data_IF_256478141788
#
_entry.id   IF_256478141788
#
_cell.length_a   1.000
_cell.length_b   1.000
_cell.length_c   1.000
_cell.angle_alpha   90.00
_cell.angle_beta   90.00
_cell.angle_gamma   90.00
#
_symmetry.space_group_name_H-M   'P 1'
#
loop_
_entity.id
_entity.type
_entity.pdbx_description
1 polymer ?
#
# COMPACT_ATOMS: atom_id res chain seq x y z
N UNK A 1 -6.24 -13.67 -21.83
CA UNK A 1 -7.08 -12.86 -21.28
C UNK A 1 -5.76 -11.57 -20.85
N UNK A 2 -5.84 -10.68 -21.64
CA UNK A 2 -5.24 -9.43 -21.01
C UNK A 2 -6.33 -8.70 -19.90
N UNK A 3 -6.19 -9.01 -18.66
CA UNK A 3 -6.90 -8.48 -17.93
C UNK A 3 -6.68 -6.75 -17.81
N UNK A 4 -7.32 -6.20 -18.17
CA UNK A 4 -7.31 -4.96 -18.57
C UNK A 4 -7.54 -4.10 -17.08
N UNK A 5 -6.36 -3.86 -16.75
CA UNK A 5 -6.34 -2.70 -15.15
C UNK A 5 -6.90 -1.68 -14.99
N UNK A 6 -7.95 -1.19 -14.05
CA UNK A 6 -8.12 0.03 -13.92
C UNK A 6 -7.39 1.28 -14.27
N UNK A 7 -7.84 2.30 -15.25
CA UNK A 7 -6.69 3.47 -15.64
C UNK A 7 -6.89 4.46 -14.18
N UNK A 8 -7.82 4.39 -13.08
CA UNK A 8 -8.23 5.59 -12.41
C UNK A 8 -6.92 5.66 -11.34
N UNK A 9 -6.18 5.18 -10.94
CA UNK A 9 -4.92 5.57 -10.51
C UNK A 9 -4.06 6.84 -11.41
N UNK A 10 -3.78 6.74 -12.88
CA UNK A 10 -3.58 7.44 -13.22
C UNK A 10 -4.07 8.95 -14.05
N UNK A 11 -5.40 8.36 -14.17
CA UNK A 11 -6.68 9.52 -14.19
C UNK A 11 -6.52 10.20 -13.06
N UNK A 12 -6.23 10.33 -12.30
CA UNK A 12 -6.59 11.03 -10.85
C UNK A 12 -4.71 11.37 -10.35
N UNK A 13 -3.50 10.97 -11.18
CA UNK A 13 -2.18 11.05 -10.83
C UNK A 13 -1.75 10.88 -9.95
N UNK A 14 -2.49 9.47 -9.09
CA UNK A 14 -2.42 8.81 -7.90
C UNK A 14 -1.00 8.43 -7.82
N UNK A 15 -0.55 8.48 -6.98
CA UNK A 15 1.07 7.49 -6.19
C UNK A 15 0.66 6.88 -5.22
N UNK A 16 1.65 6.16 -4.54
CA UNK A 16 1.09 5.67 -3.22
C UNK A 16 2.03 5.96 -1.58
N UNK A 17 2.04 6.14 -0.71
CA UNK A 17 3.06 6.04 0.06
C UNK A 17 2.60 4.87 1.07
N UNK A 18 3.83 4.51 1.10
CA UNK A 18 4.19 3.01 1.91
C UNK A 18 5.05 2.98 3.32
N UNK A 19 4.31 2.45 4.21
CA UNK A 19 4.33 2.10 5.63
C UNK A 19 4.60 0.76 6.48
N UNK A 20 5.42 0.53 7.21
CA UNK A 20 5.72 -0.48 7.88
C UNK A 20 5.73 -0.35 9.21
N UNK A 21 4.65 -0.39 10.44
CA UNK A 21 4.57 -0.14 11.44
C UNK A 21 4.22 -1.46 12.66
N UNK A 22 4.80 -1.28 13.73
CA UNK A 22 4.80 -2.18 14.76
C UNK A 22 3.14 -2.17 15.47
N UNK A 23 2.45 -1.24 15.08
CA UNK A 23 1.38 -0.66 15.39
C UNK A 23 0.46 -0.18 14.69
N UNK A 24 -0.83 -0.47 14.94
CA UNK A 24 -1.77 0.24 13.74
C UNK A 24 -1.82 1.27 13.92
N UNK A 25 -1.76 2.07 12.56
CA UNK A 25 -2.03 3.64 12.54
C UNK A 25 -3.20 3.95 11.35
N UNK A 26 -3.88 5.07 11.94
CA UNK A 26 -4.59 5.79 10.91
C UNK A 26 -4.21 6.55 9.76
N UNK A 27 -5.03 6.20 8.38
CA UNK A 27 -4.40 6.88 7.45
C UNK A 27 -4.30 7.95 7.07
N UNK A 28 -4.78 8.91 8.05
CA UNK A 28 -5.01 10.49 8.46
C UNK A 28 -3.82 10.59 9.17
N UNK A 29 -2.93 10.09 9.86
CA UNK A 29 -2.16 10.18 10.86
C UNK A 29 -0.54 10.18 9.81
N UNK A 30 -0.46 9.07 9.12
CA UNK A 30 0.55 8.36 8.36
C UNK A 30 0.33 9.77 7.45
N UNK A 31 -0.28 10.82 6.84
CA UNK A 31 -0.09 11.56 5.84
C UNK A 31 0.90 12.62 6.82
N UNK A 32 1.71 12.67 7.77
CA UNK A 32 2.62 13.71 8.50
C UNK A 32 3.97 12.70 8.45
N UNK A 33 3.58 11.22 8.27
CA UNK A 33 5.16 10.73 8.56
C UNK A 33 5.73 10.66 7.27
N UNK A 34 7.01 10.12 7.20
CA UNK A 34 8.14 10.37 5.92
C UNK A 34 7.28 8.00 5.51
N UNK A 35 7.74 8.49 4.63
CA UNK A 35 7.27 6.81 3.68
C UNK A 35 8.10 5.74 3.92
N UNK A 36 8.07 4.79 4.25
CA UNK A 36 9.53 3.58 3.84
C UNK A 36 9.42 3.69 2.16
N UNK A 37 8.73 3.90 1.41
CA UNK A 37 8.64 4.00 -0.13
C UNK A 37 7.43 4.93 -0.25
N UNK A 38 8.01 5.52 -1.85
CA UNK A 38 7.01 5.97 -2.49
C UNK A 38 7.12 5.07 -3.84
N UNK A 39 5.81 5.01 -4.05
CA UNK A 39 5.39 3.67 -5.42
C UNK A 39 4.74 4.39 -6.21
N UNK A 40 4.99 4.89 -7.51
CA UNK A 40 4.62 5.42 -8.53
C UNK A 40 4.03 4.82 -9.53
N UNK A 41 3.53 3.71 -9.14
CA UNK A 41 2.66 2.69 -10.10
C UNK A 41 2.06 1.49 -9.38
N UNK A 42 0.93 0.83 -10.19
CA UNK A 42 0.42 -0.67 -9.26
C UNK A 42 1.10 -1.33 -9.38
N UNK A 43 2.16 -1.82 -9.95
CA UNK A 43 2.76 -2.82 -10.49
C UNK A 43 4.15 -2.68 -8.95
N UNK A 44 4.60 -1.34 -8.99
CA UNK A 44 5.97 -1.53 -8.08
C UNK A 44 4.98 -1.54 -6.73
N UNK A 45 3.89 -0.93 -6.06
CA UNK A 45 3.02 -1.23 -5.19
C UNK A 45 2.96 -2.77 -5.07
N UNK A 46 2.71 -2.83 -5.80
CA UNK A 46 2.27 -4.80 -5.40
C UNK A 46 3.80 -5.71 -5.41
N UNK A 47 4.65 -5.31 -5.93
CA UNK A 47 6.32 -5.85 -5.80
C UNK A 47 6.52 -5.31 -4.02
N UNK A 48 6.57 -3.95 -3.84
CA UNK A 48 6.66 -3.29 -2.47
C UNK A 48 5.88 -4.48 -1.35
N UNK A 49 4.52 -4.62 -1.82
CA UNK A 49 3.91 -5.57 -0.29
C UNK A 49 4.35 -7.17 -0.67
N UNK A 50 4.88 -8.12 -2.02
CA UNK A 50 5.58 -8.80 -2.09
C UNK A 50 7.04 -8.56 -1.06
N UNK A 51 7.74 -8.22 -1.54
CA UNK A 51 9.25 -7.97 -0.98
C UNK A 51 8.93 -7.69 1.03
N UNK A 52 8.09 -7.46 1.39
CA UNK A 52 7.53 -7.09 2.75
C UNK A 52 7.12 -8.22 3.45
N UNK A 53 6.14 -8.62 2.62
CA UNK A 53 5.37 -9.91 3.14
C UNK A 53 6.58 -11.29 2.76
N UNK A 54 7.63 -11.52 1.96
CA UNK A 54 8.53 -12.70 2.07
C UNK A 54 9.69 -12.02 2.82
N UNK A 55 10.16 -10.87 3.06
CA UNK A 55 10.84 -10.73 3.89
C UNK A 55 10.46 -10.71 5.67
N UNK A 56 9.02 -11.05 5.82
CA UNK A 56 8.70 -11.15 7.47
C UNK A 56 8.06 -12.82 7.29
N UNK A 57 8.24 -13.54 6.37
CA UNK A 57 7.10 -14.73 5.91
C UNK A 57 7.90 -15.71 6.72
N UNK A 58 8.81 -15.47 7.39
CA UNK A 58 9.63 -16.91 8.17
C UNK A 58 8.60 -16.85 9.48
N UNK A 59 7.77 -15.52 9.76
CA UNK A 59 7.22 -16.28 10.91
C UNK A 59 5.44 -16.02 10.85
N UNK A 60 5.03 -15.54 9.32
CA UNK A 60 3.81 -14.98 8.81
C UNK A 60 2.82 -16.03 9.35
N UNK A 61 1.90 -15.70 10.14
CA UNK A 61 0.59 -16.81 10.53
C UNK A 61 -0.28 -16.02 10.29
N UNK A 62 -0.78 -15.25 9.29
CA UNK A 62 -1.70 -14.52 9.03
C UNK A 62 -1.80 -13.24 7.99
N UNK A 63 -2.63 -12.70 6.83
CA UNK A 63 -2.20 -11.10 6.05
C UNK A 63 -3.73 -11.30 6.35
N UNK A 64 -4.28 -10.23 6.67
CA UNK A 64 -5.99 -9.41 7.00
C UNK A 64 -5.64 -8.13 5.78
N UNK A 65 -6.24 -8.51 4.72
CA UNK A 65 -6.35 -7.28 4.05
C UNK A 65 -7.57 -6.42 3.76
N UNK A 66 -6.87 -5.28 4.12
CA UNK A 66 -8.70 -4.19 4.16
C UNK A 66 -8.81 -3.54 2.88
N UNK A 67 -9.47 -4.61 2.06
CA UNK A 67 -9.84 -3.71 0.55
C UNK A 67 -11.08 -3.39 0.66
N UNK A 68 -12.08 -2.21 -0.33
CA UNK A 68 -13.06 -2.34 -0.46
C UNK A 68 -14.07 -3.72 -0.85
N UNK A 69 -13.20 -4.21 -0.99
CA UNK A 69 -13.88 -5.48 -1.21
C UNK A 69 -14.67 -6.79 -0.65
N UNK A 70 -13.87 -6.58 0.84
CA UNK A 70 -13.68 -7.48 1.81
C UNK A 70 -12.86 -8.03 2.22
N UNK A 71 -12.64 -8.38 3.68
CA UNK A 71 -11.21 -8.94 4.43
C UNK A 71 -10.86 -10.59 3.86
N UNK A 72 -10.19 -10.63 3.37
CA UNK A 72 -9.09 -11.74 2.75
C UNK A 72 -8.27 -12.46 3.86
N UNK A 73 -8.65 -13.43 4.92
CA UNK A 73 -7.54 -13.71 5.37
C UNK A 73 -6.74 -14.93 4.69
N UNK A 74 -5.34 -14.58 4.07
CA UNK A 74 -4.48 -15.08 3.21
C UNK A 74 -3.25 -16.02 3.98
N UNK A 75 -2.93 -16.73 4.30
CA UNK A 75 -1.40 -17.32 4.16
C UNK A 75 -1.07 -16.70 2.99
N UNK A 76 0.42 -16.62 3.54
CA UNK A 76 1.72 -16.06 2.37
C UNK A 76 1.48 -16.53 0.95
N UNK A 77 1.38 -17.81 1.35
CA UNK A 77 1.34 -18.93 -0.03
C UNK A 77 -0.09 -18.91 -0.84
N UNK A 78 -0.90 -17.96 -0.49
CA UNK A 78 -2.46 -17.77 -1.05
C UNK A 78 -2.77 -16.40 -1.75
N UNK A 79 -1.55 -15.47 -1.38
CA UNK A 79 -1.74 -14.04 -2.00
C UNK A 79 -1.82 -13.94 -3.12
N UNK A 80 -2.54 -13.11 -3.53
CA UNK A 80 -2.95 -12.88 -5.20
C UNK A 80 -2.36 -11.39 -5.21
N UNK A 81 -0.84 -11.70 -6.05
CA UNK A 81 -0.60 -10.27 -6.76
C UNK A 81 -0.94 -9.29 -7.72
N UNK A 82 -2.28 -10.22 -8.33
CA UNK A 82 -2.74 -9.73 -9.25
C UNK A 82 -4.11 -8.52 -8.56
N UNK A 83 -4.36 -9.15 -7.66
CA UNK A 83 -5.53 -8.54 -6.51
C UNK A 83 -4.86 -7.26 -5.97
N UNK A 84 -3.20 -7.34 -5.93
CA UNK A 84 -3.03 -5.79 -4.97
C UNK A 84 -2.89 -4.86 -6.17
N UNK A 85 -2.30 -5.45 -7.06
CA UNK A 85 -2.29 -4.52 -8.78
C UNK A 85 -3.80 -3.82 -9.23
N UNK A 86 -4.56 -4.92 -9.22
CA UNK A 86 -5.66 -4.39 -9.40
C UNK A 86 -6.56 -3.92 -8.03
N UNK A 87 -6.21 -3.47 -6.98
CA UNK A 87 -6.52 -2.41 -5.90
C UNK A 87 -5.84 -1.38 -6.39
N UNK A 88 -5.01 -1.31 -5.96
CA UNK A 88 -4.10 0.38 -6.54
C UNK A 88 -4.01 0.43 -7.65
N UNK A 89 -5.00 -0.32 -8.71
CA UNK A 89 -4.92 0.05 -10.05
C UNK A 89 -6.04 0.92 -9.73
N UNK A 90 -7.01 0.52 -9.14
CA UNK A 90 -8.22 1.20 -9.10
C UNK A 90 -8.58 2.37 -8.01
N UNK A 91 -7.12 2.78 -7.53
CA UNK A 91 -6.77 3.91 -6.61
C UNK A 91 -7.19 3.76 -5.30
N UNK A 92 -7.32 2.65 -4.88
CA UNK A 92 -7.69 1.97 -3.50
C UNK A 92 -6.32 2.06 -2.63
N UNK A 93 -6.51 2.08 -1.50
CA UNK A 93 -5.29 1.70 -0.32
C UNK A 93 -5.28 -0.32 0.21
N UNK A 94 -4.01 -0.42 -0.07
CA UNK A 94 -3.69 -1.70 0.62
C UNK A 94 -3.44 -1.89 2.20
N UNK A 95 -4.06 -2.50 2.61
CA UNK A 95 -3.44 -2.32 4.55
C UNK A 95 -3.36 -3.95 4.16
N UNK A 96 -2.27 -4.28 5.26
CA UNK A 96 -2.38 -5.62 5.78
C UNK A 96 -1.73 -5.74 7.48
N UNK A 97 -2.20 -6.33 7.82
CA UNK A 97 -1.69 -7.26 9.19
C UNK A 97 -0.79 -8.12 8.83
N UNK A 98 0.75 -8.64 9.35
CA UNK A 98 1.38 -9.46 9.60
C UNK A 98 1.78 -9.64 10.58
N UNK A 99 1.10 -11.09 11.13
CA UNK A 99 1.22 -11.93 12.70
C UNK A 99 2.51 -12.27 12.28
N UNK A 100 3.82 -12.00 13.16
CA UNK A 100 5.14 -12.92 13.43
C UNK A 100 4.93 -13.55 14.94
N UNK A 101 6.01 -14.25 14.83
CA UNK A 101 6.35 -14.57 16.34
C UNK A 101 7.22 -13.77 17.36
N UNK A 102 7.16 -12.73 16.84
CA UNK A 102 7.93 -11.67 17.77
C UNK A 102 6.36 -10.49 17.54
N UNK A 103 5.43 -10.68 17.38
CA UNK A 103 4.44 -9.61 17.55
C UNK A 103 3.75 -9.17 15.88
N UNK A 104 3.64 -8.36 16.12
CA UNK A 104 2.41 -7.65 14.90
C UNK A 104 3.06 -6.67 14.41
N UNK A 105 2.85 -6.90 12.73
CA UNK A 105 3.11 -5.52 12.04
C UNK A 105 2.21 -5.15 11.26
N UNK A 106 2.28 -4.15 10.89
CA UNK A 106 0.62 -3.66 10.10
C UNK A 106 1.71 -3.01 8.64
N UNK A 107 0.91 -3.09 7.91
CA UNK A 107 1.68 -2.58 6.25
C UNK A 107 0.00 -1.98 5.94
N UNK A 108 0.80 -0.59 5.39
CA UNK A 108 -0.30 -0.10 4.69
C UNK A 108 0.30 0.79 3.24
N UNK A 109 -0.18 0.91 2.11
CA UNK A 109 -0.03 0.94 1.05
C UNK A 109 -1.48 2.54 0.97
N UNK A 110 -1.18 3.64 1.37
CA UNK A 110 -2.39 4.82 1.02
C UNK A 110 -2.10 5.33 0.06
N UNK A 111 -2.72 5.95 -0.64
CA UNK A 111 -3.13 6.13 -2.41
C UNK A 111 -3.04 7.72 -1.93
N UNK A 112 -2.21 8.71 -2.68
CA UNK A 112 -2.24 10.08 -2.14
C UNK A 112 -2.55 10.94 -3.92
N UNK A 113 -3.14 12.37 -4.07
CA UNK A 113 -3.11 13.06 -4.97
C UNK A 113 -2.02 13.92 -4.89
N UNK A 114 -1.89 14.60 -6.62
CA UNK A 114 -0.59 15.47 -5.91
C UNK A 114 -0.67 16.31 -4.91
N UNK A 115 -1.96 16.88 -4.79
CA UNK A 115 -2.11 17.99 -3.78
C UNK A 115 -2.13 17.06 -2.34
N UNK A 116 -2.27 16.29 -1.94
CA UNK A 116 -2.18 15.41 -0.18
C UNK A 116 -0.86 15.00 -0.36
N UNK A 117 0.35 15.13 -0.99
CA UNK A 117 1.55 14.76 -0.93
C UNK A 117 2.40 15.66 -0.70
N UNK A 118 2.84 15.62 0.39
CA UNK A 118 3.49 16.95 1.34
C UNK A 118 4.96 17.74 0.22
N UNK A 119 5.38 16.36 -0.67
CA UNK A 119 6.32 16.84 -1.45
C UNK A 119 6.40 17.00 -2.92
N UNK A 120 4.89 17.39 -2.93
CA UNK A 120 4.76 18.69 -4.18
C UNK A 120 3.72 19.76 -3.36
N UNK A 121 3.61 19.53 -2.26
CA UNK A 121 3.14 20.81 -1.67
C UNK A 121 4.36 22.13 -1.48
N UNK A 122 5.22 21.58 -0.87
CA UNK A 122 6.39 22.02 -0.91
C UNK A 122 7.26 22.90 -2.51
N UNK A 123 6.87 22.18 -3.18
CA UNK A 123 7.36 22.66 -4.42
C UNK A 123 6.22 24.13 -5.08
N UNK A 124 4.90 24.06 -4.79
CA UNK A 124 4.15 24.99 -4.46
C UNK A 124 4.33 26.30 -4.32
N UNK A 125 4.99 26.05 -3.03
CA UNK A 125 4.84 26.99 -1.92
C UNK A 125 6.71 28.27 -2.33
N UNK A 126 7.13 27.47 -3.31
CA UNK A 126 8.49 27.86 -3.68
C UNK A 126 8.33 28.55 -4.59
N UNK A 127 7.41 29.21 -5.35
CA UNK A 127 7.29 29.49 -7.15
C UNK A 127 6.28 31.10 -6.23
N UNK A 128 7.65 31.74 -5.26
CA UNK A 128 7.00 33.86 -5.16
C UNK A 128 8.35 33.86 -4.98
#
# INVERSE_FOLDING_TARGET
MTDHLPTRWRDHGLHWHAHLSDHATAAKLRRNYSPDAVLLDPEAGAEWIADMLTAHSADTIAIEWHTPWGVTLDGPGVRDAARDRHALAYGLSVEAMIVTATGQLYLYVDPYTPEQCPHHRSQAANTI
#
